data_IF_785580188812
#
_entry.id   IF_785580188812
#
_cell.length_a   1.000
_cell.length_b   1.000
_cell.length_c   1.000
_cell.angle_alpha   90.00
_cell.angle_beta   90.00
_cell.angle_gamma   90.00
#
_symmetry.space_group_name_H-M   'P 1'
#
loop_
_entity.id
_entity.type
_entity.pdbx_description
1 polymer ?
#
# COMPACT_ATOMS: atom_id res chain seq x y z
N UNK A 1 -1.81 15.30 -6.33
CA UNK A 1 -2.11 14.65 -7.94
C UNK A 1 -3.46 15.19 -7.67
N UNK A 2 -4.10 16.29 -8.57
CA UNK A 2 -5.88 16.36 -8.81
C UNK A 2 -5.31 14.65 -9.84
N UNK A 3 -6.38 14.18 -9.76
CA UNK A 3 -6.71 12.73 -10.62
C UNK A 3 -6.64 13.05 -12.24
N UNK A 4 -5.70 12.87 -12.90
CA UNK A 4 -6.05 13.67 -14.26
C UNK A 4 -6.88 13.45 -14.95
N UNK A 5 -7.88 12.35 -14.97
CA UNK A 5 -8.61 12.05 -15.41
C UNK A 5 -10.18 13.15 -15.07
N UNK A 6 -9.92 13.44 -13.62
CA UNK A 6 -11.19 14.33 -13.36
C UNK A 6 -10.97 15.66 -13.84
N UNK A 7 -10.10 15.71 -13.42
CA UNK A 7 -9.05 17.49 -14.42
C UNK A 7 -9.58 17.75 -16.02
N UNK A 8 -9.44 16.55 -16.69
CA UNK A 8 -9.91 16.30 -18.23
C UNK A 8 -11.31 16.04 -18.27
N UNK A 9 -12.41 15.28 -17.31
CA UNK A 9 -13.27 15.22 -17.39
C UNK A 9 -13.86 16.50 -17.30
N UNK A 10 -13.32 17.41 -16.28
CA UNK A 10 -14.47 18.81 -15.52
C UNK A 10 -14.17 19.71 -17.06
N UNK A 11 -12.66 19.42 -17.25
CA UNK A 11 -12.29 20.74 -18.23
C UNK A 11 -12.75 20.35 -19.69
N UNK A 12 -13.03 19.12 -19.84
CA UNK A 12 -13.82 18.64 -21.12
C UNK A 12 -15.33 19.29 -20.78
N UNK A 13 -15.94 18.90 -19.93
CA UNK A 13 -17.28 19.12 -19.54
C UNK A 13 -17.29 20.88 -19.54
N UNK A 14 -16.02 21.52 -19.24
CA UNK A 14 -16.64 23.10 -18.54
C UNK A 14 -15.88 23.23 -20.49
N UNK A 15 -14.97 22.91 -21.34
CA UNK A 15 -14.80 23.21 -23.11
C UNK A 15 -15.95 23.34 -23.71
N UNK A 16 -16.79 22.34 -23.71
CA UNK A 16 -18.21 21.47 -24.16
C UNK A 16 -19.22 22.89 -23.84
N UNK A 17 -19.26 23.04 -22.44
CA UNK A 17 -20.41 23.80 -21.53
C UNK A 17 -20.05 25.34 -22.43
N UNK A 18 -18.77 25.63 -22.20
CA UNK A 18 -18.33 27.14 -22.82
C UNK A 18 -18.57 27.07 -24.73
N UNK A 19 -18.45 26.19 -24.75
CA UNK A 19 -18.87 26.04 -26.55
C UNK A 19 -20.13 26.47 -26.75
N UNK A 20 -20.56 25.38 -26.11
CA UNK A 20 -22.17 25.36 -26.22
C UNK A 20 -22.77 27.23 -26.25
N UNK A 21 -22.23 27.35 -25.31
CA UNK A 21 -22.71 28.87 -24.54
C UNK A 21 -22.18 29.85 -25.81
N UNK A 22 -20.96 29.56 -26.44
CA UNK A 22 -20.74 30.54 -27.52
C UNK A 22 -21.45 29.81 -28.77
N UNK A 23 -21.74 29.15 -29.33
CA UNK A 23 -22.85 29.05 -30.38
C UNK A 23 -24.54 29.68 -29.77
N UNK A 24 -24.78 29.18 -28.46
CA UNK A 24 -26.03 29.91 -28.34
C UNK A 24 -26.22 31.75 -28.81
N UNK A 25 -25.18 32.23 -27.67
CA UNK A 25 -24.63 33.70 -27.37
C UNK A 25 -24.85 34.10 -29.01
N UNK A 26 -24.08 33.15 -29.90
CA UNK A 26 -24.08 33.85 -31.98
C UNK A 26 -25.23 33.35 -32.40
N UNK A 27 -26.60 32.49 -32.07
CA UNK A 27 -27.89 32.90 -32.32
C UNK A 27 -27.54 31.33 -33.22
N UNK A 28 -26.69 30.48 -33.07
CA UNK A 28 -26.64 29.27 -34.44
C UNK A 28 -26.76 28.14 -33.57
N UNK A 29 -27.47 28.00 -32.53
CA UNK A 29 -28.29 26.72 -31.58
C UNK A 29 -29.12 27.21 -30.55
N UNK A 30 -29.86 26.25 -30.39
CA UNK A 30 -30.75 26.37 -29.72
C UNK A 30 -30.64 26.42 -27.94
N UNK A 31 -31.28 26.60 -27.14
CA UNK A 31 -31.14 26.49 -25.51
C UNK A 31 -31.23 24.96 -25.57
N UNK A 32 -31.93 24.23 -25.94
CA UNK A 32 -32.62 23.07 -25.31
C UNK A 32 -31.57 21.76 -26.10
N UNK A 33 -31.42 22.54 -27.32
CA UNK A 33 -30.21 21.43 -28.21
C UNK A 33 -28.68 21.54 -27.59
N UNK A 34 -27.85 22.26 -27.00
CA UNK A 34 -26.72 22.18 -26.30
C UNK A 34 -26.93 21.77 -24.83
N UNK A 35 -28.54 21.69 -24.16
CA UNK A 35 -28.78 21.20 -23.01
C UNK A 35 -28.62 19.73 -23.26
N UNK A 36 -29.29 19.17 -24.20
CA UNK A 36 -29.27 17.78 -24.42
C UNK A 36 -27.82 17.03 -24.85
N UNK A 37 -26.90 18.05 -25.64
CA UNK A 37 -25.46 17.53 -26.08
C UNK A 37 -24.72 17.45 -24.17
N UNK A 38 -25.00 18.23 -23.80
CA UNK A 38 -24.64 18.16 -22.29
C UNK A 38 -25.10 17.10 -21.46
N UNK A 39 -26.32 16.73 -20.82
CA UNK A 39 -26.99 15.51 -20.55
C UNK A 39 -26.63 14.16 -21.70
N UNK A 40 -26.14 13.92 -22.94
CA UNK A 40 -26.10 13.05 -23.52
C UNK A 40 -24.37 12.77 -23.14
N UNK A 41 -23.48 13.65 -23.07
CA UNK A 41 -21.83 13.80 -22.37
C UNK A 41 -22.31 13.23 -20.79
N UNK A 42 -22.71 14.00 -20.18
CA UNK A 42 -23.43 13.11 -18.58
C UNK A 42 -23.87 12.06 -18.28
N UNK A 43 -24.70 11.31 -19.41
CA UNK A 43 -25.15 10.10 -19.55
C UNK A 43 -24.26 9.08 -19.59
N UNK A 44 -23.22 9.47 -20.88
CA UNK A 44 -22.33 8.27 -21.65
C UNK A 44 -21.20 8.88 -20.10
N UNK A 45 -20.98 9.33 -19.56
CA UNK A 45 -19.89 9.51 -18.65
C UNK A 45 -20.24 8.48 -17.27
N UNK A 46 -21.71 8.99 -16.95
CA UNK A 46 -21.93 7.88 -16.20
C UNK A 46 -22.48 6.87 -16.02
N UNK A 47 -22.50 6.46 -17.36
CA UNK A 47 -22.38 4.89 -17.59
C UNK A 47 -21.33 4.33 -18.18
N UNK A 48 -20.11 5.16 -18.02
CA UNK A 48 -19.17 4.78 -18.19
C UNK A 48 -18.35 4.40 -16.78
N UNK A 49 -18.80 5.36 -15.97
CA UNK A 49 -18.56 5.33 -14.35
C UNK A 49 -19.26 3.99 -13.70
N UNK A 50 -20.51 3.83 -14.28
CA UNK A 50 -21.35 2.39 -14.03
C UNK A 50 -20.42 0.97 -14.99
N UNK A 51 -19.71 1.17 -15.60
CA UNK A 51 -19.05 0.46 -16.39
C UNK A 51 -17.69 -0.11 -14.84
N UNK A 52 -16.95 0.84 -14.73
CA UNK A 52 -16.17 0.72 -13.33
C UNK A 52 -16.96 0.53 -12.03
N UNK A 53 -16.86 0.22 -11.28
CA UNK A 53 -17.88 0.17 -9.67
C UNK A 53 -18.47 -1.10 -9.47
N UNK A 54 -18.41 -2.10 -10.39
CA UNK A 54 -19.00 -2.85 -10.99
C UNK A 54 -18.88 -4.04 -9.40
N UNK A 55 -20.11 -5.04 -8.74
CA UNK A 55 -20.39 -5.61 -7.61
C UNK A 55 -18.77 -6.52 -7.10
N UNK A 56 -17.94 -6.98 -8.47
CA UNK A 56 -16.69 -7.87 -8.45
C UNK A 56 -15.66 -6.88 -7.52
N UNK A 57 -15.67 -5.68 -8.15
CA UNK A 57 -14.93 -4.54 -7.59
C UNK A 57 -14.78 -4.64 -6.11
N UNK A 58 -16.00 -4.46 -5.28
CA UNK A 58 -15.57 -5.23 -3.60
C UNK A 58 -15.54 -6.87 -3.60
N UNK A 59 -15.49 -7.55 -3.78
CA UNK A 59 -14.55 -8.85 -3.76
C UNK A 59 -13.09 -8.50 -4.00
N UNK A 60 -13.15 -7.69 -5.24
CA UNK A 60 -11.28 -7.90 -4.97
C UNK A 60 -11.21 -6.82 -3.90
N UNK A 61 -12.00 -5.60 -3.20
CA UNK A 61 -11.88 -5.06 -2.46
C UNK A 61 -10.93 -5.86 -0.97
N UNK A 62 -12.32 -6.76 -0.84
CA UNK A 62 -12.71 -7.65 0.62
C UNK A 62 -10.95 -8.55 0.29
N UNK A 63 -10.64 -9.39 -1.06
CA UNK A 63 -9.53 -9.88 -0.88
C UNK A 63 -8.35 -9.25 -0.85
N UNK A 64 -7.84 -7.98 -1.48
CA UNK A 64 -6.99 -7.17 -1.22
C UNK A 64 -6.83 -6.24 0.07
N UNK A 65 -7.83 -6.09 1.17
CA UNK A 65 -7.66 -6.40 2.68
C UNK A 65 -7.05 -7.33 3.26
N UNK A 66 -7.64 -8.20 3.00
CA UNK A 66 -7.14 -9.74 3.32
C UNK A 66 -5.38 -9.88 3.29
N UNK A 67 -5.02 -9.49 2.06
CA UNK A 67 -3.76 -9.42 1.32
C UNK A 67 -2.85 -8.71 2.75
N UNK A 68 -3.54 -7.24 2.77
CA UNK A 68 -2.89 -5.95 3.31
C UNK A 68 -3.06 -6.62 5.41
N UNK A 69 -3.81 -6.80 5.56
CA UNK A 69 -4.10 -7.44 7.12
C UNK A 69 -3.14 -8.98 7.14
N UNK A 70 -3.10 -9.64 6.17
CA UNK A 70 -1.68 -10.76 6.50
C UNK A 70 -1.15 -10.32 6.29
N UNK A 71 -0.08 -9.74 5.13
CA UNK A 71 1.29 -9.23 4.70
C UNK A 71 1.67 -8.61 6.34
N UNK A 72 1.24 -7.29 6.96
CA UNK A 72 1.08 -6.26 7.41
C UNK A 72 1.22 -7.04 9.27
N UNK A 73 0.01 -8.07 9.48
CA UNK A 73 0.59 -9.29 10.44
C UNK A 73 1.81 -9.90 10.29
N UNK A 74 2.28 -10.56 9.63
CA UNK A 74 3.33 -11.00 9.48
C UNK A 74 4.91 -10.06 9.45
N UNK A 75 5.08 -9.02 9.06
CA UNK A 75 5.47 -7.73 9.14
C UNK A 75 6.04 -7.00 10.39
N UNK A 76 4.64 -7.20 11.10
CA UNK A 76 5.09 -6.69 12.22
C UNK A 76 5.39 -8.04 13.29
N UNK A 77 5.07 -9.44 12.53
CA UNK A 77 5.58 -9.89 13.77
C UNK A 77 7.33 -9.95 13.43
N UNK A 78 7.63 -9.91 12.98
CA UNK A 78 8.87 -9.73 11.74
C UNK A 78 9.67 -8.25 12.60
N UNK A 79 9.05 -7.75 12.90
CA UNK A 79 9.33 -6.21 13.31
C UNK A 79 9.66 -6.18 14.87
N UNK A 80 8.44 -6.89 15.40
CA UNK A 80 8.59 -7.42 17.41
C UNK A 80 10.05 -8.40 17.21
N UNK A 81 10.42 -9.52 16.58
CA UNK A 81 11.80 -9.88 16.74
C UNK A 81 12.49 -8.88 16.72
N UNK A 82 12.51 -8.13 16.70
CA UNK A 82 14.07 -6.98 17.20
C UNK A 82 13.90 -7.15 18.89
N UNK A 83 12.70 -6.66 18.93
CA UNK A 83 12.49 -6.58 20.89
C UNK A 83 12.30 -7.81 21.33
N UNK A 84 11.87 -9.08 21.01
CA UNK A 84 12.25 -10.09 21.52
C UNK A 84 12.99 -11.04 21.38
N UNK A 85 14.09 -10.81 20.54
CA UNK A 85 14.91 -11.42 20.13
C UNK A 85 16.53 -10.56 21.13
N UNK A 86 15.78 -9.88 22.24
CA UNK A 86 17.07 -9.10 22.78
C UNK A 86 17.48 -10.41 23.92
N UNK A 87 17.04 -11.00 24.26
CA UNK A 87 17.14 -11.79 25.52
C UNK A 87 17.89 -13.01 24.28
N UNK A 88 17.40 -13.38 22.64
CA UNK A 88 17.67 -15.17 22.46
C UNK A 88 18.77 -13.98 21.53
N UNK A 89 19.58 -13.10 20.99
CA UNK A 89 20.51 -12.82 20.63
C UNK A 89 21.67 -12.11 21.13
N UNK A 90 21.16 -12.06 22.91
CA UNK A 90 21.93 -11.59 23.95
C UNK A 90 22.78 -13.26 24.15
N UNK A 91 22.04 -14.28 23.97
CA UNK A 91 22.28 -16.04 24.02
C UNK A 91 23.31 -16.68 22.79
N UNK A 92 23.32 -15.71 22.12
CA UNK A 92 23.92 -16.02 20.40
C UNK A 92 25.06 -14.76 20.14
N UNK A 93 25.28 -14.31 21.49
CA UNK A 93 26.36 -13.19 21.48
C UNK A 93 27.20 -12.56 20.29
N UNK A 94 25.37 -11.82 19.53
CA UNK A 94 25.53 -10.62 18.76
C UNK A 94 24.89 -9.10 19.06
N UNK A 95 25.66 -8.58 18.67
CA UNK A 95 25.43 -6.90 19.01
C UNK A 95 24.42 -6.37 18.43
N UNK A 96 23.40 -5.46 19.40
CA UNK A 96 22.53 -4.70 19.21
C UNK A 96 22.79 -4.27 17.50
N UNK A 97 23.76 -3.66 17.37
CA UNK A 97 24.12 -2.76 16.28
C UNK A 97 23.88 -3.51 14.70
N UNK A 98 24.55 -5.01 14.87
CA UNK A 98 24.06 -5.49 13.77
C UNK A 98 22.81 -6.49 13.20
N UNK A 99 22.47 -6.10 14.30
CA UNK A 99 20.62 -6.77 14.65
C UNK A 99 19.91 -5.28 13.66
N UNK A 100 20.22 -4.37 14.20
CA UNK A 100 19.52 -3.07 13.45
C UNK A 100 20.57 -2.78 11.82
N UNK A 101 21.10 -3.18 11.74
CA UNK A 101 21.77 -3.24 10.28
C UNK A 101 21.08 -4.09 9.45
N UNK A 102 20.93 -5.71 10.36
CA UNK A 102 20.40 -6.40 9.07
C UNK A 102 18.92 -5.98 8.74
N UNK A 103 17.79 -5.50 9.94
CA UNK A 103 16.51 -4.84 10.00
C UNK A 103 16.62 -3.83 8.51
N UNK A 104 17.58 -2.92 8.82
CA UNK A 104 17.45 -1.82 7.72
C UNK A 104 17.74 -2.11 6.43
N UNK A 105 18.92 -3.45 6.17
CA UNK A 105 18.92 -3.89 4.95
C UNK A 105 18.07 -4.38 4.43
N UNK A 106 16.94 -5.10 5.42
CA UNK A 106 16.01 -5.78 4.46
C UNK A 106 14.63 -5.17 4.67
N UNK A 107 14.55 -3.98 4.83
CA UNK A 107 13.27 -2.44 4.52
C UNK A 107 13.57 -2.26 3.11
N UNK A 108 15.47 -1.61 3.37
CA UNK A 108 15.65 -1.28 1.63
C UNK A 108 16.08 -2.53 0.87
N UNK A 109 16.23 -3.42 0.70
CA UNK A 109 15.73 -4.61 -0.27
C UNK A 109 14.56 -4.86 -0.28
N UNK A 110 13.28 -4.75 0.43
CA UNK A 110 11.92 -4.52 0.22
C UNK A 110 11.78 -3.67 -1.00
N UNK A 111 12.12 -2.33 -0.61
CA UNK A 111 11.48 -0.98 -1.30
C UNK A 111 12.55 -0.66 -2.44
N UNK A 112 13.83 -1.86 -2.83
CA UNK A 112 14.31 -1.96 -4.22
C UNK A 112 13.13 -2.80 -5.15
N UNK A 113 13.08 -3.84 -4.36
CA UNK A 113 12.07 -4.97 -5.14
C UNK A 113 10.74 -4.50 -5.68
N UNK A 114 10.11 -3.63 -4.41
CA UNK A 114 8.66 -3.19 -4.68
C UNK A 114 8.92 -2.12 -6.24
N UNK A 115 9.65 -1.63 -7.09
CA UNK A 115 9.81 -1.64 -8.13
C UNK A 115 9.57 -2.07 -9.80
N UNK A 116 10.04 -3.78 -9.32
CA UNK A 116 9.70 -4.54 -10.18
C UNK A 116 8.19 -5.23 -10.20
N UNK A 117 7.14 -4.58 -9.22
CA UNK A 117 5.76 -5.16 -9.29
C UNK A 117 5.10 -4.66 -10.18
N UNK A 118 5.12 -3.50 -10.81
CA UNK A 118 4.49 -3.28 -12.13
C UNK A 118 5.28 -4.13 -13.56
N UNK A 119 6.18 -4.20 -13.91
CA UNK A 119 6.42 -4.86 -15.01
C UNK A 119 6.32 -6.54 -14.70
N UNK A 120 6.39 -6.71 -13.45
CA UNK A 120 5.97 -8.46 -13.24
C UNK A 120 4.45 -8.14 -13.28
N UNK A 121 3.95 -7.62 -13.18
CA UNK A 121 2.36 -7.36 -13.18
C UNK A 121 2.20 -7.51 -15.04
N UNK A 122 2.36 -6.67 -15.38
CA UNK A 122 1.99 -6.65 -16.87
C UNK A 122 2.49 -7.60 -17.52
N UNK A 123 3.71 -8.39 -17.62
CA UNK A 123 3.90 -9.69 -18.49
C UNK A 123 3.08 -10.98 -17.63
N UNK A 124 3.30 -11.12 -16.18
CA UNK A 124 2.49 -12.52 -15.50
C UNK A 124 0.86 -12.48 -15.55
N UNK A 125 0.61 -10.91 -15.05
CA UNK A 125 -1.00 -10.68 -14.45
C UNK A 125 -1.07 -10.80 -12.99
N UNK A 126 -1.84 -10.08 -12.61
CA UNK A 126 -2.35 -9.83 -11.17
C UNK A 126 -2.29 -11.01 -10.02
N UNK A 127 -3.17 -11.86 -10.91
CA UNK A 127 -3.06 -12.80 -9.54
C UNK A 127 -2.00 -14.01 -10.04
N UNK A 128 -1.23 -14.36 -11.06
CA UNK A 128 -0.01 -15.27 -10.84
C UNK A 128 0.63 -14.56 -10.09
N UNK A 129 0.96 -13.24 -10.17
CA UNK A 129 2.43 -12.94 -9.67
C UNK A 129 2.11 -12.83 -7.99
N UNK A 130 0.62 -12.37 -7.67
CA UNK A 130 0.09 -12.40 -6.17
C UNK A 130 0.70 -13.56 -5.56
N UNK A 131 -0.13 -14.58 -6.48
CA UNK A 131 -0.07 -15.91 -6.02
C UNK A 131 1.38 -16.52 -5.73
N UNK A 132 2.30 -16.64 -6.65
CA UNK A 132 3.75 -16.89 -6.64
C UNK A 132 4.48 -16.22 -5.49
N UNK A 133 4.27 -14.74 -5.11
CA UNK A 133 4.58 -13.60 -3.97
C UNK A 133 4.43 -14.00 -3.04
N UNK A 134 3.09 -14.38 -2.83
CA UNK A 134 2.63 -14.67 -1.11
C UNK A 134 3.50 -16.58 -1.04
N UNK A 135 3.21 -17.20 -1.43
CA UNK A 135 3.76 -18.58 -1.92
C UNK A 135 5.19 -18.29 -1.20
N UNK A 136 5.74 -17.65 -1.95
CA UNK A 136 7.72 -17.45 -1.59
C UNK A 136 7.42 -16.97 -0.41
N UNK A 137 6.65 -15.68 0.07
CA UNK A 137 6.75 -15.13 1.60
C UNK A 137 6.27 -16.05 2.25
N UNK A 138 5.67 -16.89 2.31
CA UNK A 138 5.09 -17.92 3.31
C UNK A 138 6.19 -19.09 3.47
N UNK A 139 6.62 -19.55 2.14
CA UNK A 139 7.80 -20.75 2.22
C UNK A 139 9.32 -19.87 2.91
N UNK A 140 9.48 -19.06 2.46
CA UNK A 140 10.39 -18.24 3.57
C UNK A 140 10.24 -17.68 4.62
N UNK A 141 9.04 -17.34 5.07
CA UNK A 141 8.78 -17.15 6.33
C UNK A 141 8.44 -18.86 7.47
N UNK A 142 8.04 -19.50 6.58
CA UNK A 142 8.48 -21.22 6.88
C UNK A 142 9.83 -21.49 7.54
N UNK A 143 10.60 -21.22 6.65
CA UNK A 143 11.59 -21.81 6.74
C UNK A 143 12.87 -21.05 7.44
N UNK A 144 12.38 -19.76 7.99
CA UNK A 144 12.98 -19.28 8.60
C UNK A 144 12.82 -19.76 10.21
N UNK A 145 11.86 -20.49 10.54
CA UNK A 145 11.65 -21.31 12.03
C UNK A 145 12.37 -22.52 12.15
N UNK A 146 13.20 -22.83 11.16
CA UNK A 146 13.54 -23.76 11.67
C UNK A 146 15.50 -24.02 11.74
N UNK A 147 15.90 -22.53 11.54
CA UNK A 147 16.81 -21.53 11.49
C UNK A 147 17.99 -22.19 12.65
N UNK A 148 18.86 -22.93 12.52
CA UNK A 148 19.74 -23.43 13.56
C UNK A 148 20.93 -22.02 14.07
N UNK A 149 21.19 -21.05 12.91
CA UNK A 149 21.93 -20.23 13.66
C UNK A 149 21.12 -18.86 13.43
N UNK A 150 21.98 -17.90 13.97
CA UNK A 150 21.36 -16.45 13.87
C UNK A 150 20.92 -16.00 12.45
N UNK A 151 22.17 -16.16 11.79
CA UNK A 151 22.79 -15.71 10.37
C UNK A 151 21.77 -16.46 9.13
N UNK A 152 21.64 -17.59 9.43
CA UNK A 152 20.94 -18.51 8.87
C UNK A 152 19.50 -17.47 8.76
N UNK A 153 18.66 -17.69 9.79
CA UNK A 153 17.51 -16.84 10.40
C UNK A 153 17.51 -15.84 9.51
N UNK A 154 18.10 -15.03 10.19
CA UNK A 154 17.89 -13.72 9.57
C UNK A 154 18.02 -13.50 8.10
N UNK A 155 19.03 -14.41 7.33
CA UNK A 155 18.97 -14.26 5.73
C UNK A 155 17.82 -14.82 5.15
N UNK A 156 17.02 -16.01 5.54
CA UNK A 156 16.32 -16.77 5.31
C UNK A 156 14.73 -15.59 5.38
N UNK A 157 15.09 -14.76 6.40
CA UNK A 157 13.89 -13.72 6.72
C UNK A 157 13.93 -12.82 6.09
N UNK A 158 15.20 -11.92 5.82
CA UNK A 158 15.75 -10.87 4.50
C UNK A 158 15.19 -11.67 3.43
N UNK A 159 15.46 -12.27 2.91
CA UNK A 159 15.53 -12.49 1.90
C UNK A 159 14.00 -12.52 1.24
N UNK A 160 12.71 -13.54 2.03
CA UNK A 160 11.46 -13.29 1.94
C UNK A 160 10.90 -12.19 2.29
N UNK A 161 10.88 -11.50 3.56
CA UNK A 161 10.04 -10.64 4.32
C UNK A 161 10.56 -9.04 2.99
N UNK A 162 11.98 -9.30 2.79
CA UNK A 162 12.35 -8.12 2.58
C UNK A 162 11.55 -7.77 0.71
N UNK A 163 11.71 -8.86 0.19
CA UNK A 163 11.57 -8.73 -1.27
C UNK A 163 10.23 -8.69 -1.49
N UNK A 164 8.83 -9.55 -0.75
CA UNK A 164 8.12 -9.83 -1.34
C UNK A 164 6.81 -8.91 -0.19
N UNK A 165 6.96 -8.26 0.74
CA UNK A 165 6.07 -7.96 1.46
C UNK A 165 5.78 -6.65 0.68
N UNK A 166 6.61 -5.73 0.07
CA UNK A 166 5.61 -4.28 -0.38
C UNK A 166 5.54 -4.34 -1.89
N UNK A 167 5.66 -5.80 -2.68
CA UNK A 167 5.54 -5.99 -3.78
C UNK A 167 3.96 -6.58 -3.57
N UNK A 168 3.50 -7.29 -2.91
CA UNK A 168 1.94 -8.21 -2.59
C UNK A 168 1.17 -6.58 -2.01
N UNK A 169 1.71 -5.38 -1.13
CA UNK A 169 1.25 -4.38 -1.10
C UNK A 169 0.56 -3.60 -2.13
N UNK A 170 1.60 -3.27 -2.97
CA UNK A 170 1.37 -2.27 -4.23
C UNK A 170 0.56 -3.17 -5.31
N UNK A 171 0.65 -4.43 -5.53
CA UNK A 171 -0.16 -5.09 -6.14
C UNK A 171 -1.51 -4.83 -5.52
N UNK A 172 -2.16 -5.24 -4.14
CA UNK A 172 -3.50 -4.99 -4.09
C UNK A 172 -3.89 -3.26 -3.80
N UNK A 173 -2.84 -2.53 -3.41
CA UNK A 173 -3.55 -1.27 -3.90
C UNK A 173 -4.04 -0.65 -5.32
N UNK A 174 -2.75 -1.13 -6.39
CA UNK A 174 -3.42 -0.45 -7.60
C UNK A 174 -4.55 -1.72 -7.74
N UNK A 175 -4.86 -2.68 -7.43
CA UNK A 175 -5.57 -3.81 -8.49
C UNK A 175 -6.84 -3.08 -8.11
N UNK A 176 -6.91 -2.56 -6.65
CA UNK A 176 -8.29 -1.90 -6.47
C UNK A 176 -8.87 -0.36 -6.99
N UNK A 177 -7.80 -0.06 -7.82
CA UNK A 177 -7.26 0.94 -7.98
C UNK A 177 -7.76 1.32 -9.18
N UNK A 178 -7.65 -0.07 -10.09
CA UNK A 178 -8.15 -0.28 -11.30
C UNK A 178 -9.78 -0.27 -11.67
N UNK A 179 -10.13 -1.26 -10.27
CA UNK A 179 -11.61 -1.53 -10.68
C UNK A 179 -12.48 -0.24 -9.95
N UNK A 180 -11.98 0.81 -9.77
CA UNK A 180 -12.88 1.86 -9.09
C UNK A 180 -12.29 3.11 -9.95
N UNK A 181 -13.27 3.96 -10.32
CA UNK A 181 -13.76 5.47 -10.75
C UNK A 181 -13.80 6.41 -9.36
N UNK A 182 -15.29 6.30 -9.50
CA UNK A 182 -16.72 6.95 -8.24
C UNK A 182 -16.09 6.58 -7.07
N UNK A 183 -15.49 5.56 -6.83
CA UNK A 183 -15.81 5.49 -5.59
C UNK A 183 -14.11 4.65 -4.83
N UNK A 184 -13.08 4.96 -5.65
CA UNK A 184 -12.16 4.73 -5.66
C UNK A 184 -11.44 5.13 -4.24
N UNK A 185 -11.72 6.31 -4.18
CA UNK A 185 -11.01 7.05 -2.57
C UNK A 185 -11.35 5.93 -1.37
N UNK A 186 -12.97 6.17 -1.50
CA UNK A 186 -13.44 4.52 -0.16
C UNK A 186 -13.03 3.63 -0.74
N UNK A 187 -12.47 2.90 -1.62
CA UNK A 187 -11.95 1.09 -2.04
C UNK A 187 -10.64 1.33 -1.63
N UNK A 188 -9.71 2.74 -1.54
CA UNK A 188 -8.66 2.40 -1.35
C UNK A 188 -8.45 2.88 0.45
N UNK A 189 -8.95 3.73 0.59
CA UNK A 189 -9.09 3.17 2.09
C UNK A 189 -9.34 2.28 2.95
N UNK A 190 -10.32 1.46 2.27
CA UNK A 190 -10.98 -0.07 3.01
C UNK A 190 -9.72 -0.75 3.33
N UNK A 191 -9.26 -0.54 1.64
CA UNK A 191 -7.63 -1.56 1.91
C UNK A 191 -6.76 -1.21 2.78
N UNK A 192 -6.50 -0.13 2.71
CA UNK A 192 -5.53 0.51 3.72
C UNK A 192 -6.13 0.15 5.05
N UNK A 193 -7.35 0.45 5.58
CA UNK A 193 -7.75 -0.25 6.81
C UNK A 193 -7.22 -1.51 7.51
N UNK A 194 -6.66 -2.48 6.30
CA UNK A 194 -5.61 -3.88 7.02
C UNK A 194 -4.73 -3.31 7.65
N UNK A 195 -3.88 -2.85 7.38
CA UNK A 195 -2.78 -2.28 8.29
C UNK A 195 -2.78 -2.06 9.92
N UNK A 196 -3.85 -1.11 9.65
CA UNK A 196 -4.70 -1.05 11.01
C UNK A 196 -4.90 -2.39 11.99
N UNK A 197 -6.11 -2.61 10.70
CA UNK A 197 -6.58 -3.98 11.71
C UNK A 197 -5.51 -5.32 12.33
N UNK A 198 -4.30 -4.74 11.08
CA UNK A 198 -3.23 -6.16 11.50
C UNK A 198 -3.00 -5.55 13.34
N UNK A 199 -2.26 -3.76 13.08
CA UNK A 199 -1.85 -3.20 14.33
C UNK A 199 -2.30 -3.49 15.25
N UNK A 200 -3.73 -3.40 15.40
CA UNK A 200 -4.77 -3.51 16.79
C UNK A 200 -4.53 -5.40 17.01
N UNK A 201 -4.68 -6.06 15.89
CA UNK A 201 -5.24 -7.23 16.33
C UNK A 201 -3.56 -7.66 16.82
N UNK A 202 -2.48 -7.27 16.13
CA UNK A 202 -1.14 -7.95 16.94
C UNK A 202 -0.85 -7.74 18.56
N UNK A 203 -1.43 -6.82 19.11
CA UNK A 203 -0.70 -6.48 20.27
C UNK A 203 -0.53 -7.86 21.66
N UNK A 204 -1.89 -8.40 21.48
CA UNK A 204 -2.46 -9.51 22.33
C UNK A 204 -2.03 -10.97 21.81
N UNK A 205 -1.69 -10.81 20.52
CA UNK A 205 -1.98 -12.25 19.53
C UNK A 205 -0.29 -12.45 19.37
N UNK A 206 0.68 -11.88 19.72
CA UNK A 206 2.09 -12.19 19.84
C UNK A 206 2.57 -12.27 21.11
N UNK A 207 1.47 -11.79 21.97
CA UNK A 207 2.67 -12.20 23.48
C UNK A 207 1.56 -13.87 23.88
N UNK A 208 0.85 -13.76 23.13
CA UNK A 208 0.07 -15.19 23.64
C UNK A 208 0.26 -16.73 22.74
N UNK A 209 0.83 -16.14 21.42
CA UNK A 209 1.51 -17.10 20.31
C UNK A 209 2.78 -17.49 20.91
N UNK A 210 3.86 -16.68 21.42
CA UNK A 210 5.01 -16.48 22.26
C UNK A 210 5.08 -17.51 23.52
N UNK A 211 4.02 -17.43 24.35
CA UNK A 211 4.16 -17.71 25.84
C UNK A 211 3.83 -19.16 25.75
N UNK A 212 2.51 -19.90 24.45
CA UNK A 212 2.13 -20.56 24.22
C UNK A 212 2.86 -21.92 23.18
N UNK A 213 2.87 -21.28 22.04
CA UNK A 213 4.13 -22.01 21.24
C UNK A 213 5.50 -21.85 20.86
N UNK A 214 6.19 -21.02 21.39
CA UNK A 214 7.34 -20.83 21.42
C UNK A 214 7.80 -20.08 20.61
N UNK A 215 8.87 -19.44 20.13
CA UNK A 215 9.20 -18.85 18.57
C UNK A 215 8.82 -19.49 17.51
N UNK A 216 9.41 -20.55 17.69
CA UNK A 216 9.40 -21.46 16.53
C UNK A 216 8.06 -21.53 15.79
N UNK A 217 6.83 -22.22 16.47
CA UNK A 217 5.20 -21.99 16.35
C UNK A 217 4.81 -20.77 16.49
N UNK A 218 5.09 -19.04 16.68
CA UNK A 218 4.88 -18.26 16.22
C UNK A 218 4.93 -18.06 14.99
N UNK A 219 6.32 -18.23 14.36
CA UNK A 219 6.94 -17.66 13.20
C UNK A 219 6.25 -18.41 12.27
N UNK A 220 5.88 -20.28 12.32
CA UNK A 220 5.27 -21.05 11.43
C UNK A 220 3.40 -20.49 11.40
N UNK A 221 3.06 -19.80 12.58
CA UNK A 221 1.88 -19.34 12.62
C UNK A 221 1.60 -17.84 11.46
N UNK A 222 2.46 -17.22 11.75
CA UNK A 222 2.97 -15.78 10.80
C UNK A 222 2.90 -16.69 9.16
N UNK A 223 3.59 -17.60 8.90
CA UNK A 223 3.95 -18.17 7.64
C UNK A 223 2.33 -18.58 7.45
N UNK A 224 1.35 -19.16 7.80
CA UNK A 224 0.47 -20.03 7.61
C UNK A 224 -0.79 -18.97 7.50
N UNK A 225 -1.24 -17.55 8.20
CA UNK A 225 -1.82 -16.44 7.88
C UNK A 225 -1.40 -15.81 6.45
N UNK A 226 0.09 -15.92 6.32
CA UNK A 226 0.57 -14.99 4.52
C UNK A 226 0.14 -16.21 3.65
N UNK A 227 -0.15 -17.78 3.71
CA UNK A 227 -0.33 -18.77 2.81
C UNK A 227 -1.98 -18.49 2.75
N UNK A 228 -2.96 -17.90 3.33
CA UNK A 228 -4.04 -17.53 3.21
C UNK A 228 -4.31 -16.61 1.77
N UNK A 229 -3.22 -15.53 2.02
CA UNK A 229 -2.88 -14.58 0.36
C UNK A 229 -3.11 -15.21 -0.71
N UNK A 230 -2.18 -16.67 -0.99
CA UNK A 230 -2.59 -17.24 -2.07
C UNK A 230 -4.19 -17.22 -2.55
N UNK A 231 -5.06 -17.87 -1.48
CA UNK A 231 -6.73 -18.03 -1.49
C UNK A 231 -7.00 -16.72 -2.09
N UNK A 232 -6.68 -15.50 -1.00
CA UNK A 232 -6.72 -14.37 -1.25
C UNK A 232 -6.85 -13.65 -3.37
N UNK A 233 -5.22 -14.40 -3.23
CA UNK A 233 -4.78 -14.10 -4.86
C UNK A 233 -6.24 -14.12 -6.07
N UNK A 234 -6.59 -15.50 -6.12
CA UNK A 234 -7.29 -16.22 -6.91
C UNK A 234 -8.50 -15.45 -7.26
N UNK A 235 -8.95 -14.37 -6.11
CA UNK A 235 -9.94 -13.52 -6.44
C UNK A 235 -10.00 -12.21 -7.38
N UNK A 236 -8.20 -11.76 -7.50
CA UNK A 236 -7.88 -10.53 -8.42
C UNK A 236 -8.11 -10.79 -9.79
N UNK A 237 -8.89 -11.17 -9.96
CA UNK A 237 -9.10 -11.14 -11.46
C UNK A 237 -8.83 -10.04 -12.24
N UNK A 238 -8.71 -10.14 -13.25
CA UNK A 238 -8.58 -9.27 -14.27
C UNK A 238 -9.51 -8.96 -14.57
N UNK A 239 -9.76 -6.83 -14.83
CA UNK A 239 -10.99 -6.14 -14.70
C UNK A 239 -11.52 -6.12 -15.88
N UNK A 240 -11.40 -6.53 -17.15
CA UNK A 240 -11.61 -6.81 -18.47
C UNK A 240 -12.88 -8.01 -18.39
N UNK A 241 -12.48 -8.72 -17.14
CA UNK A 241 -13.50 -10.11 -17.10
C UNK A 241 -15.01 -9.37 -16.63
N UNK A 242 -15.18 -8.80 -16.15
CA UNK A 242 -16.13 -8.11 -15.27
C UNK A 242 -16.80 -6.58 -15.52
N UNK A 243 -15.88 -6.03 -17.03
CA UNK A 243 -17.09 -4.68 -17.42
C UNK A 243 -17.82 -5.24 -18.23
N UNK A 244 -19.17 -4.83 -17.62
CA UNK A 244 -20.29 -4.53 -18.50
C UNK A 244 -20.03 -4.01 -19.67
N UNK A 245 -20.26 -4.30 -21.16
CA UNK A 245 -20.23 -3.42 -22.24
C UNK A 245 -18.48 -3.26 -23.02
N UNK A 246 -17.93 -4.21 -22.84
CA UNK A 246 -16.27 -4.55 -23.44
C UNK A 246 -16.62 -4.31 -25.25
N UNK A 247 -18.32 -4.36 -25.51
CA UNK A 247 -18.09 -4.28 -27.23
C UNK A 247 -18.13 -2.95 -27.20
N UNK A 248 -19.22 -2.06 -26.95
CA UNK A 248 -18.88 -0.91 -26.60
C UNK A 248 -18.50 0.07 -26.95
N UNK A 249 -17.16 -0.27 -25.92
CA UNK A 249 -15.85 0.26 -26.43
C UNK A 249 -15.10 -0.15 -27.54
N UNK A 250 -15.32 -1.27 -28.44
CA UNK A 250 -14.44 -1.61 -29.09
C UNK A 250 -15.02 -1.35 -30.06
N UNK A 251 -16.44 -0.66 -30.57
CA UNK A 251 -17.31 -0.32 -31.56
C UNK A 251 -16.96 0.92 -32.01
N UNK A 252 -16.57 2.05 -31.08
CA UNK A 252 -16.22 2.99 -31.04
C UNK A 252 -14.62 3.90 -31.56
N UNK A 253 -14.25 3.14 -31.62
CA UNK A 253 -12.58 3.33 -32.06
C UNK A 253 -11.71 4.29 -31.57
N UNK A 254 -12.36 4.14 -29.96
CA UNK A 254 -11.45 5.13 -28.46
C UNK A 254 -10.06 3.99 -27.97
N UNK A 255 -9.28 4.28 -28.36
CA UNK A 255 -7.71 3.94 -27.65
C UNK A 255 -8.59 3.52 -25.83
N UNK A 256 -8.40 2.10 -25.72
CA UNK A 256 -8.43 1.93 -24.48
C UNK A 256 -7.84 2.43 -23.45
N UNK A 257 -8.11 2.74 -22.41
CA UNK A 257 -7.19 3.32 -20.98
C UNK A 257 -5.44 2.89 -21.38
N UNK A 258 -4.88 2.96 -21.27
CA UNK A 258 -3.77 2.15 -20.91
C UNK A 258 -3.43 0.86 -19.92
N UNK A 259 -4.20 1.26 -18.44
CA UNK A 259 -4.16 1.01 -17.15
C UNK A 259 -5.41 -0.17 -17.67
N UNK A 260 -6.54 -0.39 -18.60
CA UNK A 260 -6.94 -1.49 -19.27
C UNK A 260 -6.37 -2.62 -19.92
N UNK A 261 -5.89 -2.57 -20.67
CA UNK A 261 -4.78 -3.21 -21.69
C UNK A 261 -3.32 -4.19 -21.42
N UNK A 262 -3.59 -4.46 -19.89
CA UNK A 262 -3.03 -5.17 -18.89
C UNK A 262 -2.92 -6.71 -19.11
N UNK A 263 -3.27 -7.25 -20.69
CA UNK A 263 -3.34 -7.89 -21.60
C UNK A 263 -1.92 -8.68 -21.03
N UNK A 264 -1.72 -9.77 -20.30
CA UNK A 264 -0.33 -10.60 -20.23
C UNK A 264 0.11 -10.66 -21.98
N UNK A 265 1.28 -9.92 -21.83
CA UNK A 265 1.50 -9.73 -23.47
C UNK A 265 1.87 -11.68 -23.98
N UNK A 266 1.01 -12.03 -24.74
CA UNK A 266 0.76 -13.39 -25.44
C UNK A 266 2.28 -13.67 -25.16
N UNK A 267 2.66 -14.49 -24.50
CA UNK A 267 3.95 -15.24 -23.90
C UNK A 267 4.52 -15.93 -25.57
N UNK A 268 5.73 -15.39 -25.98
CA UNK A 268 6.56 -14.95 -26.89
C UNK A 268 7.65 -15.48 -26.45
N UNK A 269 7.89 -17.08 -26.28
CA UNK A 269 8.56 -17.38 -25.70
C UNK A 269 10.14 -16.90 -26.27
N UNK A 270 10.52 -16.02 -26.03
CA UNK A 270 12.07 -15.31 -25.92
C UNK A 270 13.24 -15.25 -24.88
N UNK A 271 14.33 -15.20 -25.15
CA UNK A 271 15.27 -15.76 -24.03
C UNK A 271 15.64 -14.70 -22.95
N UNK A 272 15.00 -13.05 -23.49
CA UNK A 272 15.14 -12.09 -22.72
C UNK A 272 14.17 -11.19 -21.59
N UNK A 273 13.50 -13.03 -20.77
CA UNK A 273 12.00 -11.96 -20.05
C UNK A 273 12.79 -11.13 -19.19
N UNK A 274 14.02 -11.43 -18.56
CA UNK A 274 14.47 -10.60 -17.32
C UNK A 274 15.15 -9.19 -17.78
N UNK A 275 15.68 -9.03 -19.27
CA UNK A 275 16.36 -7.97 -19.65
C UNK A 275 14.85 -6.99 -19.90
N UNK A 276 13.84 -7.47 -20.18
CA UNK A 276 12.54 -6.73 -20.55
C UNK A 276 11.69 -6.12 -18.88
N UNK A 277 12.20 -7.09 -18.35
CA UNK A 277 11.29 -6.56 -16.64
C UNK A 277 12.34 -5.30 -16.60
N UNK A 278 13.58 -5.80 -16.19
CA UNK A 278 14.86 -4.19 -16.20
C UNK A 278 14.60 -3.33 -16.60
N UNK A 279 14.52 -3.00 -17.98
CA UNK A 279 13.71 -2.49 -19.04
C UNK A 279 12.75 -1.97 -18.90
N UNK A 280 11.35 -2.47 -18.37
CA UNK A 280 10.23 -2.00 -17.64
C UNK A 280 10.45 -0.67 -16.76
N UNK A 281 11.21 -1.50 -15.49
CA UNK A 281 11.47 -0.94 -14.49
C UNK A 281 12.49 0.75 -14.76
N UNK A 282 13.21 0.42 -15.74
CA UNK A 282 14.25 1.80 -16.24
C UNK A 282 13.22 2.55 -16.56
N UNK A 283 11.78 2.59 -17.48
CA UNK A 283 11.40 3.33 -17.87
C UNK A 283 10.46 4.11 -16.80
N UNK A 284 10.13 3.38 -15.85
CA UNK A 284 9.75 4.36 -14.32
C UNK A 284 10.68 4.88 -13.93
N UNK A 285 12.10 4.71 -14.02
CA UNK A 285 12.98 5.77 -13.69
C UNK A 285 13.06 6.75 -13.99
N UNK A 286 12.35 7.03 -15.21
CA UNK A 286 11.99 8.44 -16.17
C UNK A 286 11.05 9.43 -16.04
N UNK A 287 10.42 8.61 -14.58
CA UNK A 287 9.53 9.90 -13.86
C UNK A 287 10.41 10.36 -12.91
N UNK A 288 11.42 10.11 -12.29
CA UNK A 288 12.35 10.88 -11.79
C UNK A 288 12.63 12.17 -12.23
N UNK A 289 12.30 12.43 -13.35
CA UNK A 289 12.67 13.50 -14.61
C UNK A 289 12.22 14.44 -13.78
N UNK A 290 11.10 14.60 -13.63
CA UNK A 290 10.04 15.38 -13.14
C UNK A 290 10.52 16.29 -11.33
N UNK A 291 11.17 17.42 -11.57
CA UNK A 291 11.85 17.86 -10.14
C UNK A 291 10.38 17.82 -9.14
N UNK A 292 9.51 17.36 -9.10
CA UNK A 292 8.09 17.66 -8.42
C UNK A 292 8.43 16.31 -7.81
N UNK A 293 8.06 15.32 -8.10
CA UNK A 293 8.52 13.99 -8.23
C UNK A 293 9.32 13.59 -7.25
N UNK A 294 10.53 14.06 -7.14
CA UNK A 294 11.68 14.36 -6.19
C UNK A 294 11.38 14.55 -5.96
N UNK A 295 11.30 15.69 -5.30
CA UNK A 295 10.38 16.38 -3.90
C UNK A 295 9.19 15.80 -3.28
N UNK A 296 8.21 15.23 -3.82
CA UNK A 296 7.69 14.26 -3.37
C UNK A 296 8.16 13.01 -2.78
N UNK A 297 9.12 12.42 -3.18
CA UNK A 297 9.20 11.37 -3.17
C UNK A 297 10.49 11.19 -1.72
N UNK A 298 11.63 12.17 -1.67
CA UNK A 298 12.32 12.38 -0.91
C UNK A 298 11.52 12.93 0.65
N UNK A 299 10.20 13.79 0.44
CA UNK A 299 9.55 14.38 1.11
C UNK A 299 9.04 12.97 2.30
N UNK A 300 8.58 12.03 1.14
CA UNK A 300 7.61 10.41 1.89
C UNK A 300 8.89 9.81 2.16
N UNK A 301 10.04 9.83 1.61
CA UNK A 301 11.24 8.83 2.38
C UNK A 301 11.25 9.33 3.42
N UNK A 302 11.47 10.58 3.87
CA UNK A 302 11.91 11.25 5.01
C UNK A 302 10.87 11.29 6.25
N UNK A 303 9.34 11.12 5.55
CA UNK A 303 8.46 10.89 6.63
C UNK A 303 7.76 9.29 6.96
N UNK A 304 8.29 8.46 6.25
CA UNK A 304 8.46 6.90 6.51
C UNK A 304 9.24 6.48 7.17
N UNK A 305 10.70 6.72 7.33
CA UNK A 305 11.75 6.43 7.67
C UNK A 305 11.51 7.01 9.01
N UNK A 306 10.96 8.22 9.32
CA UNK A 306 10.96 8.77 10.47
C UNK A 306 9.65 7.73 11.62
N UNK A 307 8.76 7.65 10.55
CA UNK A 307 7.68 7.27 11.77
C UNK A 307 7.76 5.27 11.90
N UNK A 308 8.69 4.67 11.17
CA UNK A 308 9.79 3.05 11.21
C UNK A 308 10.12 2.88 12.74
N UNK A 309 11.32 4.17 12.16
CA UNK A 309 12.14 4.23 13.43
C UNK A 309 11.77 4.50 14.82
N UNK A 310 10.63 5.82 15.04
CA UNK A 310 9.98 5.63 16.31
C UNK A 310 8.90 4.39 15.99
N UNK A 311 8.01 4.15 15.79
CA UNK A 311 7.72 2.63 15.96
C UNK A 311 8.24 1.52 16.64
N UNK A 312 10.04 1.24 16.07
CA UNK A 312 10.63 0.62 16.55
C UNK A 312 10.98 0.66 17.72
N UNK A 313 11.15 2.13 18.18
CA UNK A 313 11.94 2.70 19.97
C UNK A 313 11.00 2.68 21.06
N UNK A 314 9.75 3.09 20.20
CA UNK A 314 8.70 3.01 21.46
C UNK A 314 8.35 2.13 22.35
N UNK A 315 8.24 0.74 21.97
CA UNK A 315 8.31 -0.31 22.95
C UNK A 315 9.72 -0.43 23.64
N UNK A 316 10.79 -0.19 23.04
CA UNK A 316 11.92 -0.43 23.70
C UNK A 316 11.78 0.87 25.18
N UNK A 317 11.72 1.98 24.62
CA UNK A 317 12.01 2.87 25.48
C UNK A 317 11.31 2.74 26.80
N UNK A 318 9.70 2.36 26.27
CA UNK A 318 8.73 2.21 27.50
C UNK A 318 9.16 1.36 28.84
N UNK A 319 9.95 0.11 27.76
CA UNK A 319 10.20 -1.23 28.64
C UNK A 319 11.37 -0.69 29.85
N UNK A 320 12.72 0.51 28.99
CA UNK A 320 13.48 0.79 29.78
C UNK A 320 12.93 1.85 30.85
N UNK A 321 11.90 2.54 30.68
CA UNK A 321 11.36 3.27 32.00
C UNK A 321 10.63 2.42 32.87
N UNK A 322 11.05 0.84 32.66
CA UNK A 322 10.10 0.44 33.63
C UNK A 322 8.46 0.05 33.82
N UNK A 323 8.01 0.76 32.72
CA UNK A 323 6.63 0.14 32.06
C UNK A 323 6.24 -1.59 32.03
N UNK A 324 5.40 -2.08 32.29
CA UNK A 324 4.84 -3.45 32.16
C UNK A 324 4.78 -3.61 30.71
N UNK A 325 4.66 -4.82 30.70
CA UNK A 325 4.65 -5.42 28.99
C UNK A 325 3.40 -5.68 28.71
N UNK A 326 2.08 -5.33 29.41
CA UNK A 326 0.78 -5.36 29.49
C UNK A 326 0.26 -3.46 28.93
N UNK A 327 1.56 -2.46 29.30
CA UNK A 327 0.97 -0.97 29.78
C UNK A 327 1.90 -0.60 28.08
N UNK A 328 2.64 -0.93 27.51
CA UNK A 328 3.31 -1.03 26.54
C UNK A 328 2.24 -1.60 25.13
N UNK A 329 1.91 -2.64 25.36
CA UNK A 329 0.85 -3.05 24.74
C UNK A 329 -0.42 -2.62 24.47
N UNK A 330 -1.13 -1.95 25.65
CA UNK A 330 -1.41 -0.80 25.59
C UNK A 330 -1.61 0.40 24.40
N UNK A 331 -0.36 1.03 24.87
CA UNK A 331 0.40 1.77 24.05
C UNK A 331 0.01 1.71 22.76
N UNK A 332 0.38 0.78 22.09
CA UNK A 332 0.50 0.50 20.75
C UNK A 332 -0.56 0.12 20.02
N UNK A 333 -1.49 -0.43 20.64
CA UNK A 333 -3.04 -0.35 20.73
C UNK A 333 -3.55 0.95 20.46
N UNK A 334 -3.88 1.32 21.32
CA UNK A 334 -3.83 3.02 21.02
C UNK A 334 -3.67 3.59 20.17
N UNK A 335 -2.06 3.81 19.95
CA UNK A 335 -1.61 4.24 18.79
C UNK A 335 -1.84 3.56 17.27
N UNK A 336 -2.42 2.07 17.68
CA UNK A 336 -3.15 1.24 16.17
C UNK A 336 -4.52 2.06 15.86
N UNK A 337 -5.09 2.60 16.68
CA UNK A 337 -6.78 3.13 16.85
C UNK A 337 -6.93 4.54 16.80
N UNK A 338 -5.59 4.95 16.87
CA UNK A 338 -5.26 6.61 16.47
C UNK A 338 -4.96 6.66 14.91
N UNK A 339 -4.23 5.78 14.25
CA UNK A 339 -3.78 5.44 13.31
C UNK A 339 -4.85 5.05 12.40
N UNK A 340 -5.97 4.02 12.98
CA UNK A 340 -7.37 4.01 12.10
C UNK A 340 -8.05 4.80 11.69
N UNK A 341 -9.06 5.58 13.51
CA UNK A 341 -9.39 6.89 13.02
C UNK A 341 -8.95 7.91 12.33
N UNK A 342 -7.35 8.06 11.85
CA UNK A 342 -6.75 8.95 11.22
C UNK A 342 -7.36 8.85 9.68
N UNK A 343 -7.00 7.45 9.06
CA UNK A 343 -7.49 7.21 8.26
C UNK A 343 -8.72 7.01 7.70
N UNK A 344 -9.52 6.53 8.49
CA UNK A 344 -10.99 6.82 8.15
C UNK A 344 -11.25 8.73 8.20
N UNK A 345 -10.58 9.26 9.06
CA UNK A 345 -10.74 10.95 9.41
C UNK A 345 -10.81 11.42 7.40
N UNK A 346 -9.25 11.15 7.38
CA UNK A 346 -9.34 11.30 5.84
C UNK A 346 -9.66 11.21 4.84
N UNK A 347 -10.13 9.39 4.99
CA UNK A 347 -11.33 9.14 4.08
C UNK A 347 -12.59 10.01 3.88
N UNK A 348 -12.91 10.35 4.61
CA UNK A 348 -14.18 11.12 4.83
C UNK A 348 -13.80 12.90 4.54
N UNK A 349 -13.19 13.21 4.90
CA UNK A 349 -12.53 14.60 4.36
C UNK A 349 -11.98 14.91 3.33
N UNK A 350 -11.44 13.53 2.46
CA UNK A 350 -11.20 13.43 0.92
C UNK A 350 -11.97 13.34 -0.23
N UNK A 351 -13.54 13.12 0.59
CA UNK A 351 -14.56 13.26 -0.04
C UNK A 351 -15.45 14.00 0.13
N UNK A 352 -15.73 14.68 0.71
CA UNK A 352 -16.24 16.34 1.83
C UNK A 352 -15.56 17.55 1.07
N UNK A 353 -13.90 17.46 0.49
CA UNK A 353 -13.33 18.73 0.68
C UNK A 353 -13.28 19.16 -1.12
N UNK A 354 -13.73 20.36 -1.60
CA UNK A 354 -12.99 20.76 -2.81
C UNK A 354 -11.58 21.42 -2.57
N UNK A 355 -10.87 20.91 -1.70
CA UNK A 355 -9.65 21.01 -1.46
C UNK A 355 -9.23 19.52 -2.78
N UNK A 356 -7.58 20.65 -3.24
CA UNK A 356 -6.95 20.07 -4.45
C UNK A 356 -5.67 18.85 -3.27
N UNK A 357 -6.04 17.70 -3.92
CA UNK A 357 -4.71 16.71 -3.22
C UNK A 357 -3.65 17.17 -2.67
N UNK A 358 -3.05 17.96 -3.43
CA UNK A 358 -1.94 18.38 -2.94
C UNK A 358 -2.11 19.27 -1.51
N UNK A 359 -3.15 20.29 -1.57
CA UNK A 359 -3.21 21.10 -0.53
C UNK A 359 -3.42 20.31 1.07
N UNK A 360 -4.13 18.99 0.59
CA UNK A 360 -4.38 18.05 1.79
C UNK A 360 -3.31 17.57 1.89
N UNK A 361 -2.48 17.05 1.03
CA UNK A 361 -0.81 16.22 1.38
C UNK A 361 -0.18 17.40 2.23
N UNK A 362 0.01 18.52 1.72
CA UNK A 362 1.08 19.39 2.59
C UNK A 362 0.55 19.64 3.71
N UNK A 363 -0.70 19.55 4.14
CA UNK A 363 -0.96 19.90 5.86
C UNK A 363 -0.90 18.60 6.37
N UNK A 364 -1.01 17.12 5.98
CA UNK A 364 -0.97 15.69 6.59
C UNK A 364 0.60 15.66 6.87
N UNK A 365 1.64 16.25 5.75
CA UNK A 365 2.60 16.62 6.01
C UNK A 365 3.49 16.93 7.16
N UNK A 366 2.66 18.26 7.02
CA UNK A 366 3.29 19.24 7.99
C UNK A 366 2.35 19.08 9.52
N UNK A 367 1.69 18.56 9.54
CA UNK A 367 0.93 17.50 10.74
C UNK A 367 1.59 16.56 11.02
N UNK A 368 2.25 15.62 10.61
CA UNK A 368 3.70 14.64 11.06
C UNK A 368 4.98 15.05 11.01
N UNK A 369 5.30 15.90 10.50
CA UNK A 369 6.13 17.06 10.94
C UNK A 369 6.20 17.60 12.56
N UNK A 370 4.74 18.09 12.59
CA UNK A 370 5.11 18.91 14.20
C UNK A 370 4.79 17.29 14.90
N UNK A 371 4.41 16.73 14.84
CA UNK A 371 3.93 15.58 15.52
C UNK A 371 5.49 14.86 16.17
N UNK A 372 6.16 14.51 14.86
CA UNK A 372 7.72 14.05 15.26
C UNK A 372 8.24 15.03 16.50
N UNK A 373 8.17 16.59 15.77
CA UNK A 373 8.87 17.49 16.75
C UNK A 373 8.38 17.44 18.34
N UNK A 374 7.17 17.30 18.24
CA UNK A 374 6.44 17.28 19.39
C UNK A 374 7.15 16.36 20.64
N UNK A 375 7.48 14.92 19.56
CA UNK A 375 7.73 13.84 20.52
C UNK A 375 9.04 13.99 20.89
N UNK A 376 10.41 14.34 19.53
CA UNK A 376 11.56 14.66 20.20
C UNK A 376 11.76 15.52 21.28
N UNK A 377 10.82 16.78 21.39
CA UNK A 377 10.83 17.45 22.59
C UNK A 377 10.53 16.63 23.70
N UNK A 378 9.71 15.60 23.90
CA UNK A 378 9.05 15.28 24.85
C UNK A 378 10.00 14.23 25.15
N UNK A 379 10.86 13.35 24.84
CA UNK A 379 12.02 12.41 24.96
C UNK A 379 13.25 13.24 25.28
N UNK A 380 13.55 14.31 24.69
CA UNK A 380 14.94 15.19 25.42
C UNK A 380 14.36 15.82 26.85
N UNK A 381 12.97 16.51 26.98
CA UNK A 381 13.08 17.28 28.06
C UNK A 381 13.11 15.76 28.99
N UNK A 382 12.68 14.79 29.11
CA UNK A 382 12.50 14.13 30.08
C UNK A 382 14.43 13.54 30.10
N UNK A 383 15.05 13.48 29.64
CA UNK A 383 16.11 12.91 29.69
C UNK A 383 17.05 13.94 30.62
N UNK A 384 16.83 15.27 30.40
CA UNK A 384 17.32 16.34 31.56
C UNK A 384 16.48 16.27 33.14
N UNK A 385 15.71 15.49 33.27
CA UNK A 385 15.01 14.95 34.68
C UNK A 385 15.40 13.68 34.93
N UNK A 386 16.43 12.70 34.16
CA UNK A 386 17.07 11.19 34.65
C UNK A 386 18.63 12.07 35.08
N UNK A 387 18.86 13.03 34.57
CA UNK A 387 20.12 13.53 34.85
C UNK A 387 20.70 14.40 36.28
N UNK A 388 19.82 14.62 36.65
CA UNK A 388 19.76 14.62 38.43
C UNK A 388 19.96 13.71 39.42
#
# INVERSE_FOLDING_TARGET
>A
MKDPCYKEEFVVLSQEAVRGWDKYDKGEESSDDWLSEIDEVNAYDDKRNEVFDDGWGWVVTFASFVIYVSTTLASTFTNCFGVLFSAFLLELHTTSTKISEIFNLALALSSMFSFLAEPLVNQFGWRKVTFITSLVYSVGLASSSFATSASFFFLFAMMTSGTCILILEVIAQHTVSIYFRRRRRLATCIVTLGTCASQVLMTPFISYLQEEFSFRGATLIAAATVLNCCVASMFLHPVEWHMKGHHLYLNKNMEVPVTLSLQPNKASSAPNSFVRLLKGSMKNIQYLRSPRIIIISLVMACNTSSLVNIWAIVPFALKTQGYSSQDVALCLSVAGLCNLASRLGNGVVSCWATFTIQKLYIIGSATSAIGIIGLIRCLLFRREDIAI
#
